data_IF_863743487895
#
_entry.id   IF_863743487895
#
_cell.length_a   1.000
_cell.length_b   1.000
_cell.length_c   1.000
_cell.angle_alpha   90.00
_cell.angle_beta   90.00
_cell.angle_gamma   90.00
#
_symmetry.space_group_name_H-M   'P 1'
#
loop_
_entity.id
_entity.type
_entity.pdbx_description
1 polymer ?
#
# COMPACT_ATOMS: atom_id res chain seq x y z
N UNK A 1 -21.04 -4.96 1.29
CA UNK A 1 -19.82 -4.21 0.85
C UNK A 1 -18.80 -4.31 1.30
N UNK A 2 -17.87 -3.93 0.18
CA UNK A 2 -16.62 -4.48 0.32
C UNK A 2 -15.27 -3.40 0.01
N UNK A 3 -14.49 -3.07 0.98
CA UNK A 3 -13.50 -2.21 1.07
C UNK A 3 -11.97 -2.55 0.99
N UNK A 4 -11.28 -1.79 0.98
CA UNK A 4 -10.05 -2.16 0.73
C UNK A 4 -9.23 -1.78 1.92
N UNK A 5 -8.04 -2.22 2.81
CA UNK A 5 -7.41 -1.68 3.89
C UNK A 5 -5.84 -1.80 3.59
N UNK A 6 -4.75 -1.07 4.15
CA UNK A 6 -3.74 -1.49 4.51
C UNK A 6 -3.76 -1.39 5.86
N UNK A 7 -2.80 -2.41 6.47
CA UNK A 7 -1.95 -2.00 7.99
C UNK A 7 -0.76 -1.51 7.66
N UNK A 8 0.13 -0.65 7.60
CA UNK A 8 1.34 -0.13 7.91
C UNK A 8 2.21 0.34 9.08
N UNK A 9 3.57 0.03 9.10
CA UNK A 9 4.12 -0.15 10.35
C UNK A 9 4.72 -0.67 10.97
N UNK A 10 4.90 -0.93 12.54
CA UNK A 10 5.04 -2.25 13.09
C UNK A 10 4.18 -3.11 13.69
N UNK A 11 4.73 -4.07 13.76
CA UNK A 11 3.85 -5.73 13.72
C UNK A 11 2.61 -5.89 12.58
N UNK A 12 3.03 -5.43 11.61
CA UNK A 12 1.67 -5.45 10.10
C UNK A 12 0.89 -6.77 9.78
N UNK A 13 2.14 -8.08 9.51
CA UNK A 13 2.14 -9.38 9.37
C UNK A 13 1.50 -9.96 10.29
N UNK A 14 1.78 -9.82 11.92
CA UNK A 14 1.15 -10.49 13.27
C UNK A 14 -0.24 -9.99 13.32
N UNK A 15 -0.70 -8.74 12.96
CA UNK A 15 -1.80 -8.16 12.79
C UNK A 15 -2.35 -8.43 11.88
N UNK A 16 -1.86 -8.88 10.98
CA UNK A 16 -2.80 -9.53 9.65
C UNK A 16 -3.48 -10.81 9.76
N UNK A 17 -2.40 -12.16 10.39
CA UNK A 17 -2.53 -13.13 11.08
C UNK A 17 -3.55 -13.01 11.87
N UNK A 18 -3.64 -12.50 13.04
CA UNK A 18 -4.23 -11.80 13.87
C UNK A 18 -5.84 -11.97 13.53
N UNK A 19 -6.08 -10.71 12.29
CA UNK A 19 -7.35 -10.43 11.76
C UNK A 19 -8.07 -11.60 11.80
N UNK A 20 -7.26 -12.43 10.81
CA UNK A 20 -7.77 -13.35 9.67
C UNK A 20 -7.73 -14.63 10.40
N UNK A 21 -7.17 -14.83 11.58
CA UNK A 21 -7.94 -15.93 12.39
C UNK A 21 -8.75 -15.41 13.28
N UNK A 22 -9.17 -14.04 13.47
CA UNK A 22 -10.14 -13.65 14.65
C UNK A 22 -11.36 -13.65 13.62
N UNK A 23 -11.20 -13.58 12.29
CA UNK A 23 -12.40 -13.65 11.39
C UNK A 23 -12.72 -14.60 10.81
N UNK A 24 -11.84 -16.11 11.62
CA UNK A 24 -12.58 -17.50 11.13
C UNK A 24 -12.17 -17.87 9.73
N UNK A 25 -11.28 -16.87 8.77
CA UNK A 25 -10.91 -17.75 7.39
C UNK A 25 -9.70 -18.15 7.97
N UNK A 26 -9.08 -18.19 8.79
CA UNK A 26 -7.95 -19.27 8.71
C UNK A 26 -8.04 -19.81 10.69
N UNK A 27 -7.96 -21.38 10.10
CA UNK A 27 -8.02 -22.14 11.94
C UNK A 27 -6.59 -21.94 12.85
N UNK A 28 -5.60 -20.95 12.29
CA UNK A 28 -5.03 -21.12 13.29
C UNK A 28 -3.95 -20.13 12.69
N UNK A 29 -3.57 -18.85 13.67
CA UNK A 29 -2.59 -17.83 13.05
C UNK A 29 -1.10 -18.06 12.92
N UNK A 30 -0.58 -17.64 12.15
CA UNK A 30 0.50 -18.26 10.86
C UNK A 30 2.04 -17.05 11.99
N UNK A 31 3.23 -17.62 12.48
CA UNK A 31 3.81 -17.00 12.78
C UNK A 31 5.12 -16.36 12.25
N UNK A 32 5.39 -14.96 12.26
CA UNK A 32 6.97 -14.72 11.75
C UNK A 32 8.05 -14.88 11.87
N UNK A 33 8.14 -15.78 13.21
CA UNK A 33 9.36 -16.18 13.28
C UNK A 33 9.58 -17.54 13.13
N UNK A 34 8.89 -18.05 12.61
CA UNK A 34 8.38 -19.41 12.07
C UNK A 34 8.16 -19.50 10.70
N UNK A 35 8.20 -18.28 10.43
CA UNK A 35 8.02 -18.43 8.34
C UNK A 35 6.77 -19.07 8.25
N UNK A 36 5.68 -19.45 8.85
CA UNK A 36 4.66 -19.41 8.55
C UNK A 36 2.87 -18.76 8.41
N UNK A 37 3.79 -17.49 7.62
CA UNK A 37 2.62 -16.22 7.55
C UNK A 37 2.48 -16.43 5.91
N UNK A 38 0.51 -15.75 5.69
CA UNK A 38 0.17 -16.25 4.56
C UNK A 38 0.54 -15.04 3.42
N UNK A 39 1.21 -13.97 4.21
CA UNK A 39 1.69 -12.83 3.73
C UNK A 39 3.04 -13.00 3.13
N UNK A 40 3.77 -13.41 4.00
CA UNK A 40 5.27 -13.35 3.30
C UNK A 40 5.53 -15.18 2.67
N UNK A 41 5.45 -15.12 1.44
CA UNK A 41 5.43 -15.90 0.70
C UNK A 41 6.62 -16.44 -0.16
N UNK A 42 7.40 -15.13 -0.25
CA UNK A 42 9.12 -15.12 -0.67
C UNK A 42 10.15 -16.10 0.43
N UNK A 43 10.81 -16.69 0.40
CA UNK A 43 11.97 -16.96 1.19
C UNK A 43 12.57 -15.97 1.83
N UNK A 44 13.15 -15.03 1.11
CA UNK A 44 13.83 -13.75 1.87
C UNK A 44 12.86 -12.79 2.45
N UNK A 45 11.68 -13.14 2.56
CA UNK A 45 10.85 -12.26 3.06
C UNK A 45 10.72 -12.61 4.97
N UNK A 46 10.59 -14.22 4.53
CA UNK A 46 10.63 -14.98 5.94
C UNK A 46 12.02 -14.63 6.57
N UNK A 47 13.33 -14.95 6.11
CA UNK A 47 14.87 -14.93 5.96
C UNK A 47 14.93 -13.62 7.06
N UNK A 48 14.44 -12.58 6.57
CA UNK A 48 14.88 -11.45 6.72
C UNK A 48 13.41 -10.47 7.88
N UNK A 49 12.33 -11.25 8.24
CA UNK A 49 11.57 -10.55 8.59
C UNK A 49 10.63 -9.44 8.15
N UNK A 50 10.74 -9.11 6.84
CA UNK A 50 10.48 -7.91 6.26
C UNK A 50 9.61 -8.72 4.45
N UNK A 51 8.71 -7.90 4.55
CA UNK A 51 7.43 -7.40 3.82
C UNK A 51 8.10 -6.96 2.53
N UNK A 52 8.16 -7.18 1.50
CA UNK A 52 8.39 -7.28 0.27
C UNK A 52 8.21 -6.69 -0.78
N UNK A 53 7.06 -7.34 -1.19
CA UNK A 53 5.87 -7.33 -1.99
C UNK A 53 4.53 -7.14 -1.13
N UNK A 54 3.36 -6.25 -1.80
CA UNK A 54 2.17 -6.21 -1.00
C UNK A 54 1.39 -7.32 -1.38
N UNK A 55 1.00 -8.15 -0.09
CA UNK A 55 -0.12 -9.29 -0.14
C UNK A 55 -1.45 -9.09 -0.33
N UNK A 56 -1.91 -9.30 -1.15
CA UNK A 56 -4.10 -8.88 -0.89
C UNK A 56 -4.61 -10.16 -0.29
N UNK A 57 -4.62 -10.49 0.60
CA UNK A 57 -5.65 -11.32 1.95
C UNK A 57 -7.32 -10.75 1.70
N UNK A 58 -8.50 -11.33 1.67
CA UNK A 58 -9.90 -11.31 1.94
C UNK A 58 -9.80 -12.20 2.97
N UNK A 59 -11.32 -11.98 4.02
CA UNK A 59 -11.58 -12.34 4.86
C UNK A 59 -13.38 -11.72 4.92
N UNK A 60 -14.18 -12.37 5.77
CA UNK A 60 -15.46 -11.86 6.09
C UNK A 60 -15.56 -11.63 7.80
N UNK A 61 -16.14 -10.11 7.69
CA UNK A 61 -16.53 -9.83 8.95
C UNK A 61 -18.02 -9.43 9.09
N UNK A 62 -19.10 -10.01 9.71
CA UNK A 62 -20.39 -9.80 9.56
C UNK A 62 -20.97 -9.83 8.28
N UNK A 63 -21.28 -9.04 7.63
CA UNK A 63 -21.58 -8.68 6.17
C UNK A 63 -20.81 -8.17 5.00
N UNK A 64 -19.88 -8.22 5.31
CA UNK A 64 -18.52 -7.45 4.84
C UNK A 64 -17.35 -7.83 4.36
N UNK A 65 -17.09 -8.22 3.19
CA UNK A 65 -16.24 -8.31 2.93
C UNK A 65 -14.75 -7.60 2.77
N UNK A 66 -14.05 -7.71 3.51
CA UNK A 66 -12.77 -6.85 3.68
C UNK A 66 -11.16 -7.72 2.68
N UNK A 67 -11.21 -6.91 1.92
CA UNK A 67 -9.75 -6.39 1.20
C UNK A 67 -8.35 -6.14 2.10
N UNK A 68 -7.27 -6.92 2.66
CA UNK A 68 -6.04 -6.25 3.53
C UNK A 68 -5.12 -6.45 2.40
N UNK A 69 -4.69 -5.43 2.52
CA UNK A 69 -3.21 -5.18 1.92
C UNK A 69 -2.41 -5.08 2.75
N UNK A 70 -1.38 -5.88 3.05
CA UNK A 70 0.05 -5.99 3.46
C UNK A 70 1.02 -5.16 2.59
N UNK A 71 1.42 -4.16 3.38
CA UNK A 71 2.40 -3.16 2.76
C UNK A 71 3.37 -3.24 3.18
N UNK A 72 4.61 -3.33 2.37
CA UNK A 72 6.33 -3.32 2.97
C UNK A 72 6.01 -2.26 3.98
N UNK A 73 7.35 -2.67 4.84
CA UNK A 73 7.61 -1.63 6.19
C UNK A 73 8.79 -1.14 5.65
N UNK A 74 9.88 -1.04 4.65
CA UNK A 74 10.81 -1.48 4.77
C UNK A 74 10.97 0.35 3.75
N UNK A 75 11.85 1.63 3.94
CA UNK A 75 11.96 2.34 3.16
C UNK A 75 12.10 2.38 1.73
N UNK A 76 13.00 1.34 1.31
CA UNK A 76 13.49 1.16 0.29
C UNK A 76 12.29 0.54 -0.57
N UNK A 77 11.18 0.32 -0.32
CA UNK A 77 10.33 -0.38 -0.85
C UNK A 77 8.76 0.71 -1.08
N UNK A 78 9.15 2.15 -0.74
CA UNK A 78 7.95 3.42 -0.63
C UNK A 78 7.30 3.22 -1.87
N UNK A 79 7.68 2.98 -3.03
CA UNK A 79 6.60 2.93 -4.39
C UNK A 79 6.16 1.89 -3.93
N UNK A 80 6.38 0.49 -3.74
CA UNK A 80 5.17 -0.24 -3.27
C UNK A 80 4.33 0.01 -2.70
N UNK A 81 4.31 1.03 -1.38
CA UNK A 81 3.43 1.82 -0.55
C UNK A 81 2.49 2.39 -0.83
N UNK A 82 3.10 3.45 -1.61
CA UNK A 82 2.78 4.16 -2.44
C UNK A 82 1.55 3.65 -3.85
N UNK A 83 1.67 2.94 -3.83
CA UNK A 83 1.10 2.17 -4.68
C UNK A 83 -0.46 1.48 -4.30
N UNK A 84 0.31 0.73 -3.29
CA UNK A 84 -1.02 -0.17 -2.24
C UNK A 84 -1.71 1.57 -1.61
N UNK A 85 -1.52 2.10 -0.99
CA UNK A 85 -1.96 3.28 -0.97
C UNK A 85 -3.14 3.83 -1.91
N UNK A 86 -2.82 3.64 -2.90
CA UNK A 86 -3.82 4.16 -4.12
C UNK A 86 -4.81 4.00 -4.54
N UNK A 87 -5.57 2.34 -4.03
CA UNK A 87 -6.40 1.44 -4.04
C UNK A 87 -7.27 1.10 -2.66
N UNK A 88 -6.89 2.06 -1.93
CA UNK A 88 -7.17 1.49 -0.75
C UNK A 88 -8.48 3.22 0.36
N UNK A 89 -9.50 1.74 0.51
CA UNK A 89 -10.81 3.29 0.67
C UNK A 89 -10.80 3.40 2.28
N UNK A 90 -9.51 2.59 3.22
CA UNK A 90 -8.84 3.31 4.41
C UNK A 90 -8.14 2.53 4.20
N UNK A 91 -6.93 2.91 6.06
CA UNK A 91 -6.07 2.70 6.89
C UNK A 91 -5.94 2.53 8.15
N UNK A 92 -4.92 1.42 8.37
CA UNK A 92 -4.79 1.21 9.97
C UNK A 92 -3.20 1.77 9.88
N UNK A 93 -2.95 2.72 10.82
CA UNK A 93 -1.28 2.57 10.73
C UNK A 93 -1.07 2.32 12.10
N UNK A 94 -0.76 1.22 12.23
CA UNK A 94 -0.03 0.16 13.32
C UNK A 94 1.36 0.87 14.04
N UNK A 95 1.24 1.46 15.70
CA UNK A 95 2.37 1.84 16.17
C UNK A 95 2.92 0.95 17.29
N UNK A 96 3.52 0.61 17.36
CA UNK A 96 4.10 -0.23 18.32
C UNK A 96 3.92 0.63 19.85
N UNK A 97 3.59 0.14 20.87
CA UNK A 97 3.87 0.78 22.50
C UNK A 97 5.00 0.70 22.91
N UNK A 98 5.78 -0.17 22.46
CA UNK A 98 7.21 0.03 23.08
C UNK A 98 8.30 1.17 22.13
N UNK A 99 7.98 1.27 21.10
CA UNK A 99 8.81 1.77 19.87
C UNK A 99 8.00 3.31 19.65
N UNK A 100 6.97 3.18 19.85
CA UNK A 100 6.63 4.26 19.63
C UNK A 100 6.43 4.91 18.05
N UNK A 101 6.26 6.26 17.81
CA UNK A 101 6.57 6.84 16.10
C UNK A 101 7.69 6.53 15.50
N UNK A 102 7.80 6.32 14.54
CA UNK A 102 9.11 5.93 13.77
C UNK A 102 8.88 7.52 12.73
N UNK A 103 10.52 7.32 12.49
CA UNK A 103 10.70 8.22 11.34
C UNK A 103 9.65 8.04 9.88
N UNK A 104 10.09 6.50 9.72
CA UNK A 104 9.12 5.77 8.49
C UNK A 104 7.56 5.99 8.54
N UNK A 105 7.06 5.87 9.88
CA UNK A 105 5.36 6.33 10.16
C UNK A 105 5.34 7.50 10.23
N UNK A 106 6.54 8.51 10.35
CA UNK A 106 5.75 10.35 9.80
C UNK A 106 5.25 10.12 8.18
N UNK A 107 6.39 9.51 7.56
CA UNK A 107 6.48 9.98 6.16
C UNK A 107 5.25 9.25 5.54
N UNK A 108 4.93 7.96 6.24
CA UNK A 108 3.49 7.21 5.88
C UNK A 108 2.52 8.23 6.04
N UNK A 109 1.96 8.50 7.06
CA UNK A 109 1.18 9.36 7.79
C UNK A 109 1.11 10.99 6.96
N UNK A 110 2.16 11.49 6.90
CA UNK A 110 1.67 12.27 5.47
C UNK A 110 1.41 12.15 4.54
N UNK A 111 1.76 10.78 3.73
CA UNK A 111 1.06 10.30 2.53
C UNK A 111 0.03 9.97 2.47
N UNK A 112 -0.52 9.50 3.74
CA UNK A 112 -2.36 8.96 4.41
C UNK A 112 -3.25 10.47 4.32
N UNK A 113 -2.52 11.26 4.52
CA UNK A 113 -2.84 12.73 5.09
C UNK A 113 -3.39 13.17 3.69
N UNK A 114 -1.93 13.40 3.12
CA UNK A 114 -1.97 14.08 1.56
C UNK A 114 -2.62 13.62 0.41
N UNK A 115 -2.69 12.19 0.73
CA UNK A 115 -4.18 11.60 -0.19
C UNK A 115 -5.74 11.37 0.08
N UNK A 116 -6.00 11.92 1.78
CA UNK A 116 -7.21 11.76 2.41
C UNK A 116 -7.71 10.46 2.71
N UNK A 117 -6.64 9.57 3.17
CA UNK A 117 -6.89 8.58 3.33
C UNK A 117 -7.45 8.25 4.31
N UNK A 118 -8.93 8.09 4.58
CA UNK A 118 -9.34 7.76 6.00
C UNK A 118 -8.56 7.04 6.99
N UNK A 119 -7.95 7.24 8.29
CA UNK A 119 -7.09 6.14 9.17
C UNK A 119 -7.09 5.96 10.57
N UNK A 120 -7.41 4.93 10.83
CA UNK A 120 -7.53 4.55 12.55
C UNK A 120 -6.12 4.40 12.88
N UNK A 121 -5.94 4.61 13.96
CA UNK A 121 -4.55 4.45 14.35
C UNK A 121 -4.78 3.30 15.33
N UNK A 122 -3.94 2.30 15.37
CA UNK A 122 -3.69 1.01 16.14
C UNK A 122 -2.44 0.77 16.92
N UNK A 123 -1.96 0.98 18.35
CA UNK A 123 -1.23 0.81 18.98
C UNK A 123 -1.22 -0.93 19.50
N UNK A 124 -0.34 -1.43 18.53
CA UNK A 124 0.05 -2.77 18.90
C UNK A 124 1.00 -2.77 20.12
N UNK A 125 1.40 -4.10 20.55
CA UNK A 125 2.19 -4.65 21.06
C UNK A 125 1.91 -4.32 22.94
N UNK A 126 0.62 -3.84 23.28
CA UNK A 126 0.22 -3.44 24.33
C UNK A 126 0.52 -4.41 25.88
N UNK A 127 1.02 -5.60 25.62
CA UNK A 127 1.23 -6.87 26.44
C UNK A 127 2.90 -6.40 27.07
N UNK A 128 3.44 -5.80 26.24
CA UNK A 128 5.08 -5.65 26.68
C UNK A 128 5.16 -4.95 28.19
N UNK A 129 6.16 -5.20 28.57
CA UNK A 129 7.02 -4.85 29.81
C UNK A 129 7.38 -3.12 29.68
N UNK A 130 6.70 -1.96 30.17
CA UNK A 130 7.17 -0.66 30.26
C UNK A 130 6.23 0.12 29.60
N UNK A 131 5.07 -0.66 28.71
CA UNK A 131 4.21 0.24 27.97
C UNK A 131 3.56 1.21 29.34
N UNK A 132 3.78 2.63 28.65
CA UNK A 132 3.05 3.73 28.99
C UNK A 132 2.21 4.54 28.09
N UNK A 133 0.29 4.08 28.64
CA UNK A 133 -0.43 5.14 27.28
C UNK A 133 0.36 6.52 27.31
N UNK A 134 -0.13 7.20 28.41
CA UNK A 134 0.11 8.52 28.62
C UNK A 134 1.49 9.14 27.84
N UNK A 135 2.49 8.54 27.55
CA UNK A 135 3.64 8.96 26.75
C UNK A 135 3.61 8.61 25.29
N UNK A 136 3.03 7.53 25.18
CA UNK A 136 2.68 7.03 23.89
C UNK A 136 1.97 8.15 23.23
N UNK A 137 0.64 8.61 24.00
CA UNK A 137 -0.61 9.82 23.32
C UNK A 137 0.47 10.57 23.06
N UNK A 138 1.04 11.19 24.06
CA UNK A 138 2.24 12.20 23.33
C UNK A 138 3.08 12.45 22.44
N UNK A 139 3.61 11.10 22.46
CA UNK A 139 4.63 11.15 21.21
C UNK A 139 3.78 10.91 19.77
N UNK A 140 2.50 10.41 20.15
CA UNK A 140 1.73 11.13 18.41
C UNK A 140 1.28 11.56 18.42
N UNK A 141 0.86 12.96 19.50
CA UNK A 141 0.79 14.09 19.10
C UNK A 141 1.70 15.14 18.66
N UNK A 142 2.58 15.43 19.20
CA UNK A 142 3.98 15.77 19.17
C UNK A 142 4.19 15.40 17.40
N UNK A 143 4.41 14.63 16.81
CA UNK A 143 5.13 13.89 15.61
C UNK A 143 4.05 13.64 14.25
N UNK A 144 3.11 12.92 14.70
CA UNK A 144 1.85 12.84 14.28
C UNK A 144 0.75 14.25 13.82
N UNK A 145 -0.16 14.20 14.89
CA UNK A 145 -1.27 15.16 14.89
C UNK A 145 -1.70 15.36 16.37
N UNK A 146 -2.42 16.39 16.67
CA UNK A 146 -3.24 16.72 17.56
C UNK A 146 -4.72 16.11 17.44
N UNK A 147 -5.28 16.05 15.88
CA UNK A 147 -6.37 15.65 15.91
C UNK A 147 -6.55 14.26 15.85
N UNK A 148 -6.53 14.04 17.28
CA UNK A 148 -6.52 12.77 17.68
C UNK A 148 -7.56 12.40 18.46
N UNK A 149 -7.98 11.06 18.79
CA UNK A 149 -8.80 10.70 20.19
C UNK A 149 -8.81 9.20 20.60
N UNK A 150 -8.25 9.20 21.85
CA UNK A 150 -8.14 7.46 22.38
C UNK A 150 -9.60 6.86 22.56
N UNK A 151 -10.50 5.61 22.07
CA UNK A 151 -11.49 5.79 22.00
C UNK A 151 -11.81 4.51 23.13
N UNK A 152 -10.54 4.01 23.43
CA UNK A 152 -10.14 2.83 24.39
C UNK A 152 -9.17 2.99 26.18
N UNK A 153 -9.88 2.52 27.25
CA UNK A 153 -8.98 2.83 28.33
C UNK A 153 -8.11 1.66 28.25
N UNK A 154 -6.77 1.46 28.84
CA UNK A 154 -6.01 -0.03 28.96
C UNK A 154 -5.80 -0.01 30.39
N UNK A 155 -6.51 -1.59 30.98
CA UNK A 155 -6.18 -1.14 32.46
C UNK A 155 -5.17 -2.66 32.47
N UNK A 156 -4.03 -2.33 33.05
CA UNK A 156 -2.82 -3.20 33.29
C UNK A 156 -2.52 -3.65 34.61
N UNK A 157 -3.59 -3.76 35.46
CA UNK A 157 -3.33 -4.08 36.69
C UNK A 157 -2.84 -6.02 36.92
N UNK A 158 -3.83 -6.34 36.21
CA UNK A 158 -3.31 -8.20 36.88
C UNK A 158 -4.07 -8.88 35.57
N UNK A 159 -4.98 -8.49 34.92
CA UNK A 159 -5.59 -8.83 33.87
C UNK A 159 -4.92 -7.33 32.33
N UNK A 160 -4.20 -7.83 30.96
CA UNK A 160 -4.33 -6.74 30.59
C UNK A 160 -5.96 -6.58 29.61
N UNK A 161 -6.93 -5.67 29.84
CA UNK A 161 -8.22 -5.61 29.50
C UNK A 161 -8.23 -4.02 28.81
N UNK A 162 -9.60 -4.62 28.02
CA UNK A 162 -9.57 -2.74 27.31
C UNK A 162 -11.01 -2.89 27.24
N UNK A 163 -11.30 -1.72 27.39
CA UNK A 163 -12.78 -1.15 28.03
C UNK A 163 -12.93 0.32 26.98
N UNK A 164 -14.24 0.23 26.04
CA UNK A 164 -14.33 1.49 25.45
C UNK A 164 -14.41 3.25 26.29
N UNK A 165 -14.13 4.24 25.68
CA UNK A 165 -14.45 5.15 26.75
C UNK A 165 -15.62 5.94 26.29
N UNK A 166 -15.94 5.59 27.63
CA UNK A 166 -17.62 6.43 27.93
C UNK A 166 -17.83 7.50 28.17
N UNK A 167 -16.82 8.30 28.72
CA UNK A 167 -16.81 9.77 29.22
C UNK A 167 -16.90 11.02 28.22
N UNK A 168 -18.49 11.72 28.61
CA UNK A 168 -18.09 12.63 27.46
C UNK A 168 -17.46 14.05 27.25
N UNK A 169 -16.67 14.10 28.62
CA UNK A 169 -15.64 15.10 28.62
C UNK A 169 -14.33 14.85 27.99
N UNK A 170 -13.85 13.61 27.32
CA UNK A 170 -13.28 13.22 26.34
C UNK A 170 -13.78 13.34 24.54
N UNK A 171 -15.03 13.97 24.67
CA UNK A 171 -15.78 14.04 23.47
C UNK A 171 -15.66 15.51 23.29
N UNK A 172 -15.19 16.09 23.81
CA UNK A 172 -15.69 18.24 23.71
C UNK A 172 -14.67 18.44 22.46
N UNK A 173 -13.28 17.76 22.21
CA UNK A 173 -12.48 17.66 20.82
C UNK A 173 -13.25 17.50 19.55
N UNK A 174 -14.39 16.64 19.20
CA UNK A 174 -15.10 16.22 19.14
C UNK A 174 -16.56 17.19 18.74
N UNK A 175 -16.44 17.49 19.53
CA UNK A 175 -18.27 18.94 19.61
C UNK A 175 -17.60 19.92 18.82
N UNK A 176 -16.48 20.50 19.58
CA UNK A 176 -15.66 21.35 19.05
C UNK A 176 -15.50 21.51 17.69
N UNK A 177 -15.29 20.96 16.75
CA UNK A 177 -15.19 20.57 15.28
C UNK A 177 -16.66 20.60 14.54
N UNK A 178 -17.72 20.90 15.58
CA UNK A 178 -18.71 20.75 14.53
C UNK A 178 -19.94 21.76 15.13
N UNK A 179 -20.21 22.92 14.51
CA UNK A 179 -20.45 24.23 15.24
C UNK A 179 -22.31 23.60 15.25
N UNK A 180 -22.70 22.85 15.09
CA UNK A 180 -24.50 22.56 15.24
C UNK A 180 -24.46 21.52 16.60
N UNK A 181 -23.26 20.94 17.17
CA UNK A 181 -22.68 20.15 18.09
C UNK A 181 -22.48 20.70 19.12
N UNK A 182 -21.33 21.73 18.82
CA UNK A 182 -20.87 23.10 19.94
C UNK A 182 -22.30 23.74 20.56
N UNK A 183 -23.40 24.11 19.05
CA UNK A 183 -24.55 24.76 19.84
C UNK A 183 -25.56 24.27 20.71
N UNK A 184 -25.34 23.25 20.44
CA UNK A 184 -26.51 21.60 21.31
C UNK A 184 -25.74 21.64 22.32
N UNK A 185 -24.39 21.33 22.57
CA UNK A 185 -24.00 21.53 23.96
C UNK A 185 -23.95 22.60 24.72
N UNK A 186 -23.54 24.08 24.47
CA UNK A 186 -23.69 25.23 25.12
C UNK A 186 -25.19 25.68 25.35
N UNK A 187 -26.23 24.87 24.74
CA UNK A 187 -27.95 25.12 24.85
C UNK A 187 -28.01 23.89 25.89
N UNK A 188 -27.22 23.13 26.45
CA UNK A 188 -27.51 22.02 27.42
C UNK A 188 -28.47 20.82 26.82
N UNK A 189 -28.42 20.86 25.60
CA UNK A 189 -29.48 20.22 24.73
C UNK A 189 -28.71 18.62 24.95
N UNK A 190 -29.33 17.46 24.60
CA UNK A 190 -28.95 16.48 24.98
C UNK A 190 -28.49 15.58 23.86
N UNK A 191 -27.15 15.74 23.88
CA UNK A 191 -26.34 14.55 22.47
C UNK A 191 -26.00 13.26 22.74
N UNK A 192 -26.54 12.91 21.73
CA UNK A 192 -26.76 11.62 21.40
C UNK A 192 -25.78 11.25 21.20
N UNK A 193 -25.18 9.44 21.76
CA UNK A 193 -23.87 9.02 21.06
C UNK A 193 -24.16 8.82 19.53
N UNK A 194 -24.70 8.30 19.29
CA UNK A 194 -25.12 8.21 17.90
C UNK A 194 -24.60 9.69 16.60
N UNK A 195 -25.04 10.66 17.41
CA UNK A 195 -24.48 11.69 16.42
C UNK A 195 -23.08 11.99 16.77
N UNK A 196 -22.39 12.24 17.65
CA UNK A 196 -21.32 11.82 17.96
C UNK A 196 -20.49 10.85 17.25
N UNK A 197 -20.60 9.42 16.76
CA UNK A 197 -20.15 8.53 16.51
C UNK A 197 -20.35 8.45 14.70
N UNK A 198 -21.64 9.00 14.16
CA UNK A 198 -21.54 9.93 12.69
C UNK A 198 -20.57 10.99 12.98
N UNK A 199 -20.50 11.90 13.79
CA UNK A 199 -19.20 13.27 13.49
C UNK A 199 -17.90 12.53 13.15
N UNK A 200 -17.58 11.37 14.29
CA UNK A 200 -16.48 11.35 14.25
C UNK A 200 -16.45 10.21 13.03
N UNK A 201 -17.52 9.64 12.26
CA UNK A 201 -16.96 8.59 11.11
C UNK A 201 -16.77 9.82 10.10
N UNK A 202 -18.05 11.00 9.84
CA UNK A 202 -17.69 12.05 8.71
C UNK A 202 -16.33 12.43 9.05
N UNK A 203 -15.51 12.68 9.92
CA UNK A 203 -14.21 13.85 9.99
C UNK A 203 -12.93 12.40 9.71
N UNK A 204 -13.13 11.12 9.98
CA UNK A 204 -12.38 10.29 9.55
C UNK A 204 -12.49 9.84 8.55
N UNK A 205 -13.65 9.90 8.00
CA UNK A 205 -13.72 9.95 6.05
C UNK A 205 -13.09 10.92 5.61
N UNK A 206 -12.88 12.19 5.63
CA UNK A 206 -12.55 13.47 5.37
C UNK A 206 -10.64 13.31 5.81
N UNK A 207 -10.14 12.11 6.83
CA UNK A 207 -9.05 12.45 6.59
C UNK A 207 -8.80 13.65 7.64
N UNK A 208 -9.35 14.46 8.81
CA UNK A 208 -8.97 15.28 9.54
C UNK A 208 -9.06 14.25 10.80
N UNK A 209 -9.71 13.44 10.90
CA UNK A 209 -9.62 13.15 13.01
C UNK A 209 -8.76 11.83 12.68
N UNK A 210 -8.60 11.03 13.57
CA UNK A 210 -7.94 9.87 13.66
C UNK A 210 -8.31 9.19 15.34
N UNK A 211 -8.95 8.01 15.55
CA UNK A 211 -9.21 7.35 16.35
C UNK A 211 -8.05 6.43 16.58
N UNK A 212 -8.07 6.22 17.78
CA UNK A 212 -6.17 5.86 18.39
C UNK A 212 -7.44 4.71 19.28
N UNK A 213 -7.07 3.31 18.59
CA UNK A 213 -7.20 1.68 19.25
C UNK A 213 -6.05 0.94 19.69
N UNK A 214 -6.43 0.26 20.61
CA UNK A 214 -5.11 -0.68 21.36
C UNK A 214 -5.46 -2.05 21.09
N UNK A 215 -4.26 -3.05 21.38
CA UNK A 215 -4.30 -4.20 21.31
C UNK A 215 -3.05 -4.95 21.54
N UNK A 216 -2.99 -5.81 21.36
CA UNK A 216 -2.05 -7.05 21.07
C UNK A 216 -2.17 -8.42 19.79
N UNK A 217 -1.89 -8.33 18.80
CA UNK A 217 -2.02 -9.02 17.90
C UNK A 217 -1.39 -10.14 18.36
N UNK A 218 -0.27 -10.54 18.87
CA UNK A 218 0.16 -11.52 19.23
C UNK A 218 -0.60 -12.49 20.23
N UNK A 219 -1.26 -11.61 21.03
CA UNK A 219 -1.77 -12.28 22.12
C UNK A 219 -3.58 -12.10 21.25
N UNK A 220 -3.64 -11.87 20.46
CA UNK A 220 -5.19 -11.75 19.79
C UNK A 220 -6.16 -10.78 20.73
N UNK A 221 -6.05 -10.00 21.80
CA UNK A 221 -6.42 -8.78 22.47
C UNK A 221 -6.80 -7.70 21.27
N UNK A 222 -8.28 -7.46 22.09
CA UNK A 222 -8.41 -6.04 20.85
C UNK A 222 -8.90 -6.64 19.46
N UNK A 223 -8.69 -7.51 19.00
CA UNK A 223 -8.82 -7.37 17.36
C UNK A 223 -10.00 -7.90 16.72
N UNK A 224 -11.00 -8.51 17.27
CA UNK A 224 -12.23 -8.27 17.20
C UNK A 224 -12.86 -7.30 17.02
N UNK A 225 -12.93 -5.99 18.10
CA UNK A 225 -13.33 -4.21 18.41
C UNK A 225 -12.51 -3.62 16.89
N UNK A 226 -11.41 -4.01 16.79
CA UNK A 226 -10.77 -3.12 15.62
C UNK A 226 -11.58 -3.88 14.49
N UNK A 227 -11.92 -4.99 14.27
CA UNK A 227 -12.92 -5.47 13.24
C UNK A 227 -14.34 -4.53 12.91
N UNK A 228 -14.63 -4.32 14.13
CA UNK A 228 -16.04 -3.82 14.46
C UNK A 228 -15.87 -2.76 13.97
N UNK A 229 -14.84 -2.07 14.48
CA UNK A 229 -14.57 -0.26 14.28
C UNK A 229 -14.28 -0.24 12.52
N UNK A 230 -13.59 -0.84 12.51
CA UNK A 230 -13.11 -1.50 10.71
C UNK A 230 -14.10 -1.11 9.87
N UNK A 231 -15.36 -1.99 10.11
CA UNK A 231 -16.40 -1.99 9.45
C UNK A 231 -17.27 -1.03 9.90
N UNK A 232 -17.50 -0.62 11.09
CA UNK A 232 -18.29 0.66 11.23
C UNK A 232 -18.15 2.20 10.25
N UNK A 233 -16.35 2.24 10.40
CA UNK A 233 -15.99 3.41 9.88
C UNK A 233 -15.85 3.70 8.49
N UNK A 234 -15.52 2.30 8.02
CA UNK A 234 -15.35 2.45 6.31
C UNK A 234 -16.07 1.45 5.53
N UNK A 235 -17.56 1.03 5.93
CA UNK A 235 -18.66 1.15 5.39
C UNK A 235 -18.96 2.52 4.55
N UNK A 236 -18.30 2.81 3.35
CA UNK A 236 -19.12 3.82 2.36
C UNK A 236 -19.88 2.70 1.84
N UNK A 237 -21.17 3.83 1.26
CA UNK A 237 -22.29 2.91 0.32
C UNK A 237 -21.78 3.03 -0.93
N UNK A 238 -20.97 2.27 -0.96
CA UNK A 238 -20.92 1.44 -2.75
C UNK A 238 -21.94 0.78 -3.56
N UNK A 239 -22.75 1.39 -4.00
CA UNK A 239 -23.71 1.15 -4.20
C UNK A 239 -24.47 1.60 -5.85
N UNK A 240 -23.05 1.93 -6.49
CA UNK A 240 -23.36 2.25 -8.14
C UNK A 240 -22.79 1.13 -8.67
N UNK A 241 -23.68 -0.05 -8.94
CA UNK A 241 -23.74 -1.28 -9.44
C UNK A 241 -23.72 -0.71 -10.99
N UNK A 242 -24.23 -0.19 -11.55
CA UNK A 242 -24.89 1.03 -12.90
C UNK A 242 -24.19 1.75 -13.47
N UNK A 243 -22.72 2.19 -12.78
CA UNK A 243 -21.98 3.17 -13.31
C UNK A 243 -21.13 2.51 -14.24
N UNK A 244 -20.14 3.22 -15.27
CA UNK A 244 -19.10 2.64 -16.10
C UNK A 244 -18.42 2.20 -15.39
N UNK A 245 -17.73 0.93 -16.04
CA UNK A 245 -16.14 0.49 -15.51
C UNK A 245 -15.23 1.52 -15.41
N UNK A 246 -14.82 1.21 -13.96
CA UNK A 246 -14.02 1.90 -13.86
C UNK A 246 -12.89 0.86 -12.77
N UNK A 247 -11.56 0.39 -13.56
CA UNK A 247 -10.45 -0.14 -12.56
C UNK A 247 -9.42 0.58 -12.29
N UNK A 248 -7.94 0.35 -11.22
CA UNK A 248 -6.65 0.33 -11.24
C UNK A 248 -5.88 -0.73 -11.40
N UNK A 249 -5.39 -0.94 -11.92
CA UNK A 249 -4.11 -2.00 -11.72
C UNK A 249 -3.16 -1.06 -10.63
N UNK A 250 -2.85 -1.80 -9.65
CA UNK A 250 -1.81 -1.34 -8.57
C UNK A 250 -0.94 -2.31 -8.16
N UNK A 251 -0.93 -3.46 -8.80
CA UNK A 251 0.62 -4.48 -8.58
C UNK A 251 1.06 -5.85 -9.19
N UNK A 252 1.78 -5.76 -10.07
CA UNK A 252 2.11 -6.79 -11.10
C UNK A 252 2.81 -7.70 -10.32
N UNK A 253 2.41 -9.73 -10.42
CA UNK A 253 3.23 -10.61 -9.85
C UNK A 253 3.49 -11.41 -10.73
N UNK A 254 4.18 -11.97 -10.77
CA UNK A 254 5.29 -13.66 -11.90
C UNK A 254 5.13 -14.99 -11.30
N UNK A 255 4.21 -15.59 -11.17
CA UNK A 255 3.87 -17.24 -10.41
C UNK A 255 5.10 -17.85 -10.43
N UNK A 256 5.66 -18.87 -10.24
CA UNK A 256 6.61 -19.66 -10.44
C UNK A 256 6.48 -20.37 -11.71
N UNK A 257 5.55 -20.34 -12.42
CA UNK A 257 5.12 -20.95 -13.94
C UNK A 257 5.60 -19.86 -15.00
N UNK A 258 6.02 -18.95 -14.30
CA UNK A 258 6.06 -17.59 -14.96
C UNK A 258 5.11 -16.62 -15.56
N UNK A 259 3.77 -17.42 -15.27
CA UNK A 259 2.63 -16.96 -15.46
C UNK A 259 2.20 -15.29 -15.10
N UNK A 260 2.21 -14.55 -15.57
CA UNK A 260 2.06 -12.65 -15.01
C UNK A 260 0.73 -12.72 -14.63
N UNK A 261 0.38 -12.36 -13.25
CA UNK A 261 -0.73 -11.99 -12.35
C UNK A 261 -1.04 -10.16 -12.33
N UNK A 262 -1.60 -9.68 -12.76
CA UNK A 262 -2.01 -8.17 -12.82
C UNK A 262 -3.36 -7.99 -11.50
N UNK A 263 -2.83 -7.43 -10.66
CA UNK A 263 -4.01 -6.98 -9.66
C UNK A 263 -4.25 -5.59 -9.93
N UNK A 264 -6.16 -5.46 -10.29
CA UNK A 264 -6.67 -4.68 -9.84
C UNK A 264 -7.67 -4.02 -9.23
N UNK A 265 -8.10 -2.99 -8.81
CA UNK A 265 -8.97 -2.64 -8.07
C UNK A 265 -9.97 -2.10 -8.59
N UNK A 266 -11.56 -2.69 -8.24
CA UNK A 266 -12.55 -2.26 -9.07
C UNK A 266 -12.89 -1.15 -8.51
N UNK A 267 -13.48 -0.40 -8.92
CA UNK A 267 -14.08 0.96 -8.33
C UNK A 267 -15.58 1.06 -8.71
N UNK A 268 -15.93 0.85 -9.90
CA UNK A 268 -17.25 1.28 -10.55
C UNK A 268 -17.58 -0.03 -11.93
N UNK A 269 -18.70 -0.38 -12.22
CA UNK A 269 -19.09 -1.51 -12.71
C UNK A 269 -18.76 -2.79 -12.32
N UNK A 270 -18.90 -3.55 -13.70
CA UNK A 270 -19.14 -4.94 -13.17
C UNK A 270 -17.84 -5.75 -13.98
N UNK A 271 -17.09 -6.70 -13.98
CA UNK A 271 -16.41 -7.25 -15.39
C UNK A 271 -16.69 -9.01 -15.44
N UNK A 272 -16.65 -8.75 -16.27
CA UNK A 272 -17.54 -10.72 -17.13
C UNK A 272 -16.13 -10.97 -17.57
N UNK A 273 -16.11 -12.14 -16.75
CA UNK A 273 -14.96 -13.12 -17.93
C UNK A 273 -15.69 -13.05 -19.86
N UNK A 274 -14.01 -13.14 -20.95
CA UNK A 274 -14.06 -12.94 -22.03
C UNK A 274 -15.19 -11.73 -22.49
N UNK A 275 -15.24 -10.79 -21.81
CA UNK A 275 -15.53 -9.43 -22.15
C UNK A 275 -14.40 -8.71 -22.92
N UNK A 276 -14.57 -7.57 -23.54
CA UNK A 276 -13.44 -7.22 -24.14
C UNK A 276 -13.29 -5.39 -23.78
N UNK A 277 -12.28 -5.06 -23.08
CA UNK A 277 -12.79 -3.88 -22.52
C UNK A 277 -11.26 -3.35 -23.16
N UNK A 278 -11.81 -1.40 -22.78
CA UNK A 278 -11.33 -0.19 -23.67
C UNK A 278 -10.17 0.05 -22.43
N UNK A 279 -9.26 0.11 -22.67
CA UNK A 279 -7.73 0.90 -21.65
C UNK A 279 -8.20 2.07 -21.95
N UNK A 280 -7.61 3.11 -20.69
CA UNK A 280 -7.86 4.59 -21.23
C UNK A 280 -7.12 5.34 -22.44
N UNK A 281 -5.62 3.81 -22.75
CA UNK A 281 -5.33 4.29 -23.88
C UNK A 281 -5.31 4.06 -25.47
N UNK A 282 -6.53 3.60 -25.73
CA UNK A 282 -7.15 3.15 -26.33
C UNK A 282 -6.93 1.59 -27.14
N UNK A 283 -6.36 0.68 -26.18
CA UNK A 283 -5.85 -0.73 -26.57
C UNK A 283 -6.75 -1.22 -26.24
N UNK A 284 -7.46 -2.24 -26.75
CA UNK A 284 -8.64 -3.36 -26.05
C UNK A 284 -7.84 -4.46 -25.87
N UNK A 285 -8.51 -5.23 -24.43
CA UNK A 285 -8.02 -6.38 -23.61
C UNK A 285 -9.33 -6.98 -23.17
N UNK A 286 -8.93 -8.44 -24.12
CA UNK A 286 -10.25 -9.37 -23.66
C UNK A 286 -9.38 -10.57 -22.38
N UNK A 287 -10.52 -10.18 -21.36
CA UNK A 287 -10.51 -11.24 -20.24
C UNK A 287 -10.41 -12.48 -20.61
N UNK A 288 -9.63 -13.46 -20.14
CA UNK A 288 -9.20 -14.74 -20.45
C UNK A 288 -9.74 -15.23 -19.00
N UNK A 289 -9.37 -15.29 -18.50
CA UNK A 289 -8.52 -15.50 -16.94
C UNK A 289 -8.91 -14.55 -15.81
N UNK A 290 -10.16 -14.51 -14.70
CA UNK A 290 -9.80 -14.04 -13.75
C UNK A 290 -10.23 -14.83 -12.59
N UNK A 291 -9.72 -14.35 -11.26
CA UNK A 291 -9.28 -14.73 -9.72
C UNK A 291 -9.90 -13.40 -9.06
N UNK A 292 -10.32 -13.93 -8.00
CA UNK A 292 -10.39 -13.30 -6.81
C UNK A 292 -9.82 -13.54 -5.70
N UNK A 293 -9.33 -13.01 -4.84
CA UNK A 293 -8.68 -13.42 -3.14
C UNK A 293 -10.37 -13.61 -2.13
N UNK A 294 -10.48 -14.66 -1.78
CA UNK A 294 -11.56 -15.11 -1.05
C UNK A 294 -11.50 -16.09 0.48
N UNK A 295 -11.45 -15.50 1.71
CA UNK A 295 -11.21 -15.71 2.63
C UNK A 295 -10.00 -16.49 2.90
N UNK A 296 -8.46 -16.26 2.63
CA UNK A 296 -7.51 -16.08 2.52
C UNK A 296 -6.63 -16.84 1.06
N UNK A 297 -7.83 -17.29 0.12
CA UNK A 297 -7.49 -18.21 -1.09
C UNK A 297 -7.72 -17.42 -2.12
N UNK A 298 -7.32 -18.07 -3.14
CA UNK A 298 -7.30 -17.09 -4.29
C UNK A 298 -8.39 -17.79 -5.11
N UNK A 299 -9.81 -17.50 -5.70
CA UNK A 299 -10.67 -18.43 -6.12
C UNK A 299 -10.86 -17.77 -7.83
N UNK A 300 -11.30 -18.96 -8.51
CA UNK A 300 -11.28 -18.29 -10.05
C UNK A 300 -13.05 -18.28 -10.03
N UNK A 301 -13.48 -16.63 -11.00
CA UNK A 301 -14.23 -16.29 -10.55
C UNK A 301 -14.57 -15.61 -11.76
N UNK A 302 -16.23 -15.90 -12.51
CA UNK A 302 -16.67 -15.61 -13.91
C UNK A 302 -17.12 -13.86 -14.14
N UNK A 303 -17.92 -13.35 -12.41
CA UNK A 303 -17.95 -12.19 -12.42
C UNK A 303 -17.57 -11.41 -11.27
N UNK A 304 -16.94 -10.21 -11.36
CA UNK A 304 -16.39 -9.47 -10.09
C UNK A 304 -17.27 -7.74 -10.28
N UNK A 305 -18.08 -7.67 -9.13
CA UNK A 305 -18.40 -6.04 -8.68
C UNK A 305 -17.50 -5.33 -8.10
N UNK A 306 -18.17 -3.99 -8.29
CA UNK A 306 -17.36 -2.85 -7.56
C UNK A 306 -17.17 -3.21 -6.04
N UNK A 307 -16.07 -2.77 -6.07
CA UNK A 307 -15.44 -3.07 -4.55
C UNK A 307 -14.48 -3.87 -4.36
N UNK A 308 -14.46 -5.22 -5.31
CA UNK A 308 -13.71 -6.43 -5.35
C UNK A 308 -12.29 -6.01 -5.72
N UNK A 309 -11.26 -6.64 -5.38
CA UNK A 309 -9.91 -6.89 -5.80
C UNK A 309 -9.64 -8.16 -6.66
N UNK A 310 -9.62 -7.70 -8.53
CA UNK A 310 -9.53 -8.71 -8.96
C UNK A 310 -8.03 -9.16 -9.73
N UNK A 311 -7.68 -10.42 -9.73
CA UNK A 311 -6.86 -11.17 -10.55
C UNK A 311 -6.84 -11.43 -11.83
N UNK A 312 -6.04 -10.79 -12.91
CA UNK A 312 -6.19 -11.14 -14.43
C UNK A 312 -4.55 -11.95 -14.87
N UNK A 313 -4.98 -12.78 -15.39
CA UNK A 313 -3.39 -13.73 -16.04
C UNK A 313 -3.56 -12.62 -17.48
N UNK A 314 -2.59 -11.72 -17.31
CA UNK A 314 -2.64 -10.46 -18.77
C UNK A 314 -1.22 -10.13 -18.92
N UNK A 315 -0.22 -10.26 -20.29
CA UNK A 315 0.60 -9.51 -20.50
C UNK A 315 1.20 -8.13 -21.18
N UNK A 316 -0.51 -7.86 -21.58
CA UNK A 316 -0.73 -5.79 -21.94
C UNK A 316 -0.59 -5.43 -20.87
N UNK A 317 -1.09 -5.42 -20.15
CA UNK A 317 -1.57 -4.01 -18.85
C UNK A 317 -0.31 -3.79 -17.98
N UNK A 318 0.05 -2.65 -18.27
CA UNK A 318 0.89 -2.11 -17.21
C UNK A 318 0.72 -1.44 -15.93
N UNK A 319 1.73 -1.36 -14.73
CA UNK A 319 1.27 -0.93 -13.18
C UNK A 319 0.81 0.61 -13.37
N UNK A 320 -0.02 0.73 -13.00
CA UNK A 320 -0.78 2.15 -12.83
C UNK A 320 -1.67 2.26 -14.48
N UNK A 321 -2.33 0.87 -15.03
CA UNK A 321 -3.27 1.30 -16.27
C UNK A 321 -4.54 1.44 -15.28
N UNK A 322 -4.89 1.84 -16.29
CA UNK A 322 -6.91 2.52 -16.08
C UNK A 322 -7.59 1.45 -16.72
N UNK A 323 -8.42 0.87 -16.24
CA UNK A 323 -9.82 0.21 -16.82
C UNK A 323 -10.82 1.45 -17.11
N UNK A 324 -10.78 1.67 -18.01
CA UNK A 324 -12.64 2.20 -18.76
C UNK A 324 -12.18 3.54 -18.23
N UNK A 325 -13.54 4.68 -17.91
CA UNK A 325 -13.67 5.89 -17.60
C UNK A 325 -12.41 6.22 -16.51
N UNK A 326 -11.36 6.81 -17.06
CA UNK A 326 -10.26 7.60 -15.73
C UNK A 326 -10.88 8.82 -14.83
N UNK A 327 -12.32 9.26 -15.38
CA UNK A 327 -12.85 10.51 -14.51
C UNK A 327 -13.24 9.76 -13.69
N UNK A 328 -13.74 8.32 -13.35
CA UNK A 328 -14.72 7.55 -12.34
C UNK A 328 -13.75 7.72 -10.98
N UNK A 329 -12.28 7.75 -11.32
CA UNK A 329 -11.26 7.14 -10.25
C UNK A 329 -11.52 8.02 -9.18
N UNK A 330 -11.48 7.42 -8.05
CA UNK A 330 -11.87 8.46 -6.30
C UNK A 330 -10.42 9.50 -6.28
N UNK A 331 -9.27 8.72 -7.01
CA UNK A 331 -8.13 9.64 -6.02
C UNK A 331 -7.68 9.24 -7.63
N UNK A 332 -6.88 10.75 -8.05
CA UNK A 332 -5.52 10.46 -9.15
C UNK A 332 -4.30 9.88 -8.16
N UNK A 333 -3.67 9.14 -9.42
CA UNK A 333 -2.07 8.29 -8.90
C UNK A 333 -1.30 9.32 -8.82
N UNK A 334 -0.96 9.03 -7.23
CA UNK A 334 0.12 9.90 -6.38
C UNK A 334 1.55 9.85 -7.77
N UNK A 335 1.20 11.49 -8.13
CA UNK A 335 2.14 11.46 -8.86
C UNK A 335 4.07 12.21 -8.80
N UNK A 336 4.35 12.44 -7.10
CA UNK A 336 5.81 12.31 -6.53
C UNK A 336 6.08 10.98 -6.22
N UNK A 337 6.39 10.15 -7.78
CA UNK A 337 7.30 8.87 -7.42
C UNK A 337 8.14 9.66 -7.04
N UNK A 338 9.28 8.69 -6.12
CA UNK A 338 10.14 9.03 -5.67
C UNK A 338 11.40 8.32 -7.38
N UNK A 339 12.54 9.39 -7.47
CA UNK A 339 13.31 8.59 -8.51
C UNK A 339 14.33 8.05 -7.65
N UNK A 340 15.08 7.11 -8.53
CA UNK A 340 16.19 5.95 -8.07
C UNK A 340 17.10 7.02 -7.41
N UNK A 341 17.92 6.78 -6.50
CA UNK A 341 18.93 7.50 -6.33
C UNK A 341 20.33 6.75 -6.04
N UNK A 342 20.66 5.42 -6.64
CA UNK A 342 21.20 4.78 -6.42
C UNK A 342 21.46 4.05 -8.17
N UNK A 343 22.56 3.90 -8.70
CA UNK A 343 23.21 3.09 -9.92
C UNK A 343 24.04 2.14 -9.41
N UNK A 344 23.72 0.59 -10.19
CA UNK A 344 25.39 -0.06 -10.07
C UNK A 344 25.23 -0.93 -11.54
N UNK A 345 26.87 -1.47 -11.63
CA UNK A 345 26.66 -2.07 -12.69
C UNK A 345 26.59 -4.13 -12.08
N UNK A 346 25.50 -4.67 -13.03
CA UNK A 346 25.55 -6.12 -12.79
C UNK A 346 25.86 -6.83 -14.01
N UNK A 347 26.51 -7.77 -13.81
CA UNK A 347 26.74 -8.97 -14.41
C UNK A 347 26.36 -10.03 -13.83
N UNK A 348 26.69 -11.28 -14.42
CA UNK A 348 26.16 -12.70 -13.85
C UNK A 348 27.64 -13.64 -14.40
N UNK A 349 27.51 -14.37 -13.37
CA UNK A 349 29.21 -15.08 -12.77
C UNK A 349 29.55 -15.77 -14.09
N UNK A 350 28.31 -16.26 -15.40
CA UNK A 350 28.60 -16.89 -16.54
C UNK A 350 28.45 -16.08 -17.69
N UNK A 351 29.06 -15.60 -18.37
CA UNK A 351 28.82 -14.86 -19.26
C UNK A 351 27.34 -15.53 -20.40
N UNK A 352 27.64 -16.82 -20.66
CA UNK A 352 26.52 -17.46 -20.59
C UNK A 352 25.28 -17.26 -20.61
N UNK A 353 24.66 -16.86 -19.57
CA UNK A 353 23.46 -16.68 -18.94
C UNK A 353 23.33 -15.17 -19.08
N UNK A 354 23.85 -14.57 -19.89
CA UNK A 354 23.60 -12.85 -20.11
C UNK A 354 22.09 -12.64 -20.19
N UNK A 355 21.69 -13.70 -21.42
CA UNK A 355 20.33 -13.34 -22.00
C UNK A 355 19.81 -13.87 -21.06
N UNK A 356 19.68 -14.58 -20.09
CA UNK A 356 18.45 -14.99 -19.04
C UNK A 356 18.36 -14.05 -17.71
N UNK A 357 19.62 -13.28 -17.87
CA UNK A 357 19.60 -11.88 -16.83
C UNK A 357 18.91 -11.30 -17.48
N UNK A 358 18.77 -10.71 -18.76
CA UNK A 358 18.34 -9.76 -19.05
C UNK A 358 16.63 -9.99 -19.13
N UNK A 359 16.55 -11.29 -19.48
CA UNK A 359 14.99 -11.46 -19.32
C UNK A 359 14.37 -11.65 -17.86
N UNK A 360 14.88 -12.03 -17.07
CA UNK A 360 15.00 -11.95 -15.05
C UNK A 360 14.34 -10.82 -15.08
N UNK A 361 15.64 -9.34 -15.49
CA UNK A 361 15.96 -8.14 -15.06
C UNK A 361 14.54 -7.58 -15.48
N UNK A 362 13.85 -8.00 -16.93
CA UNK A 362 12.92 -7.50 -17.30
C UNK A 362 11.78 -8.02 -16.31
N UNK A 363 11.58 -9.04 -16.04
CA UNK A 363 10.12 -9.62 -15.56
C UNK A 363 10.39 -8.51 -14.08
N UNK A 364 11.56 -8.44 -13.25
CA UNK A 364 11.82 -7.81 -11.71
C UNK A 364 11.06 -6.33 -12.53
N UNK A 365 11.81 -5.66 -13.14
CA UNK A 365 11.19 -4.55 -13.64
C UNK A 365 10.09 -4.07 -13.77
N UNK A 366 9.30 -4.85 -14.47
CA UNK A 366 8.24 -4.83 -14.44
C UNK A 366 7.07 -5.12 -13.26
N UNK A 367 7.54 -5.64 -12.25
CA UNK A 367 6.87 -5.71 -11.04
C UNK A 367 7.27 -4.14 -9.80
N UNK A 368 8.49 -3.95 -10.05
CA UNK A 368 8.72 -2.28 -9.40
C UNK A 368 9.41 -1.29 -10.58
N UNK A 369 8.64 -0.73 -10.82
CA UNK A 369 8.93 0.53 -11.75
C UNK A 369 9.97 1.26 -11.73
N UNK A 370 10.42 0.91 -9.84
CA UNK A 370 11.88 2.39 -9.96
C UNK A 370 12.87 1.38 -10.12
N UNK A 371 13.05 0.41 -10.46
CA UNK A 371 13.82 -0.62 -10.69
C UNK A 371 14.10 -0.63 -12.47
N UNK A 372 15.56 0.37 -12.39
CA UNK A 372 15.25 0.01 -14.27
C UNK A 372 16.80 -0.04 -14.40
N UNK A 373 16.80 -1.34 -15.61
CA UNK A 373 17.83 -0.83 -16.25
C UNK A 373 18.04 -0.33 -17.65
N UNK A 374 19.04 -0.22 -17.99
CA UNK A 374 19.83 0.04 -19.36
C UNK A 374 21.13 -0.35 -19.25
N UNK A 375 21.01 -0.30 -20.86
CA UNK A 375 22.37 -1.22 -21.34
C UNK A 375 23.52 -0.26 -21.97
N UNK A 376 24.50 0.54 -21.60
CA UNK A 376 25.49 1.03 -22.09
C UNK A 376 25.74 0.92 -23.36
N UNK A 377 25.13 1.81 -24.49
CA UNK A 377 25.69 1.65 -25.83
C UNK A 377 27.05 1.45 -25.77
N UNK A 378 28.27 2.26 -25.16
CA UNK A 378 30.10 2.15 -25.39
C UNK A 378 30.38 1.33 -24.74
N UNK A 379 30.18 0.57 -23.20
CA UNK A 379 30.23 -0.03 -22.74
C UNK A 379 29.93 -1.91 -22.51
N UNK A 380 28.74 -2.29 -23.01
CA UNK A 380 27.93 -2.93 -23.12
C UNK A 380 27.97 -3.70 -21.82
N UNK A 381 27.63 -2.40 -20.41
CA UNK A 381 27.39 -2.79 -19.43
C UNK A 381 26.17 -2.89 -19.17
N UNK A 382 25.50 -3.75 -18.22
CA UNK A 382 24.06 -3.68 -17.96
C UNK A 382 23.82 -2.77 -16.58
N UNK A 383 23.56 -1.71 -16.66
CA UNK A 383 23.35 -0.45 -15.16
C UNK A 383 22.08 -0.75 -14.94
N UNK A 384 21.95 -1.35 -13.49
CA UNK A 384 20.27 -1.31 -12.37
C UNK A 384 20.49 -0.01 -11.85
N UNK A 385 19.48 0.95 -11.96
CA UNK A 385 19.05 2.26 -11.34
C UNK A 385 17.82 1.70 -10.16
N UNK A 386 18.17 1.89 -8.76
CA UNK A 386 17.39 1.71 -7.58
C UNK A 386 17.33 2.44 -6.28
N UNK A 387 16.49 2.22 -5.63
CA UNK A 387 16.28 3.16 -4.42
C UNK A 387 17.05 3.27 -3.42
N UNK A 388 17.43 2.26 -2.56
CA UNK A 388 18.20 1.64 -1.69
C UNK A 388 18.80 -0.08 -1.56
N UNK A 389 19.68 -0.32 -1.00
CA UNK A 389 20.99 -0.82 -0.36
C UNK A 389 19.66 -2.33 -0.37
N UNK A 390 18.56 -2.40 0.47
CA UNK A 390 18.39 -3.76 0.80
C UNK A 390 17.37 -4.04 -0.65
N UNK A 391 17.19 -3.33 -1.64
CA UNK A 391 15.85 -3.84 -2.78
C UNK A 391 17.24 -3.91 -3.39
N UNK A 392 18.51 -3.75 -3.58
CA UNK A 392 19.20 -4.61 -4.67
C UNK A 392 19.38 -5.81 -3.80
N UNK A 393 19.86 -6.19 -2.35
CA UNK A 393 19.60 -7.30 -2.13
C UNK A 393 18.79 -8.28 -2.26
N UNK A 394 17.84 -7.50 -2.07
CA UNK A 394 16.86 -8.37 -2.43
C UNK A 394 16.25 -8.70 -3.73
N UNK A 395 16.56 -8.12 -5.20
CA UNK A 395 17.13 -8.32 -6.48
C UNK A 395 17.96 -9.38 -6.77
N UNK A 396 18.74 -9.27 -6.00
CA UNK A 396 20.39 -9.95 -6.29
C UNK A 396 19.72 -11.52 -5.61
N UNK A 397 18.45 -11.95 -4.32
CA UNK A 397 18.86 -12.50 -4.15
C UNK A 397 17.83 -13.77 -4.54
N UNK A 398 16.82 -12.67 -5.78
CA UNK A 398 15.69 -13.27 -6.40
C UNK A 398 15.90 -13.78 -7.46
N UNK A 399 16.76 -13.06 -8.09
CA UNK A 399 17.86 -13.76 -9.44
C UNK A 399 19.00 -15.10 -9.05
N UNK A 400 18.82 -15.27 -7.74
CA UNK A 400 19.77 -16.77 -7.77
C UNK A 400 18.95 -17.65 -7.22
N UNK A 401 17.61 -17.47 -6.36
CA UNK A 401 16.67 -18.25 -6.22
C UNK A 401 15.82 -18.40 -7.11
N UNK A 402 15.31 -17.91 -7.89
CA UNK A 402 13.87 -17.62 -8.29
C UNK A 402 14.82 -17.91 -9.84
N UNK A 403 15.99 -17.65 -10.35
CA UNK A 403 16.54 -17.73 -11.80
C UNK A 403 17.91 -18.32 -12.27
N UNK A 404 18.19 -19.16 -10.83
CA UNK A 404 19.34 -19.51 -10.99
C UNK A 404 20.64 -19.21 -11.20
N UNK A 405 20.65 -17.56 -11.28
CA UNK A 405 22.04 -17.09 -11.74
C UNK A 405 22.37 -16.14 -10.14
N UNK A 406 24.11 -16.68 -10.35
CA UNK A 406 24.74 -15.60 -9.95
C UNK A 406 25.32 -14.62 -10.35
N UNK A 407 24.75 -13.39 -9.75
CA UNK A 407 25.19 -11.42 -10.21
C UNK A 407 26.22 -11.17 -9.37
N UNK A 408 26.88 -10.73 -9.93
CA UNK A 408 28.30 -10.06 -9.76
C UNK A 408 27.95 -8.15 -9.82
N UNK A 409 27.95 -7.50 -8.61
CA UNK A 409 27.44 -6.13 -8.43
C UNK A 409 28.40 -5.72 -8.20
N UNK A 410 28.61 -4.63 -8.57
CA UNK A 410 29.84 -3.54 -8.37
C UNK A 410 29.31 -2.60 -7.25
N UNK A 411 30.48 -1.60 -6.42
CA UNK A 411 29.93 -1.11 -5.38
C UNK A 411 29.07 0.28 -5.68
N UNK A 412 27.80 0.45 -5.22
CA UNK A 412 26.59 1.56 -6.02
C UNK A 412 27.14 2.75 -5.64
N UNK A 413 27.05 3.67 -7.37
CA UNK A 413 27.43 5.27 -7.19
C UNK A 413 26.52 5.59 -6.79
N UNK A 414 26.08 7.14 -6.56
CA UNK A 414 24.46 7.76 -6.51
C UNK A 414 24.93 8.41 -7.91
N UNK A 415 23.47 8.98 -8.45
CA UNK A 415 23.01 9.27 -9.57
C UNK A 415 23.14 10.98 -9.23
N UNK A 416 23.89 11.72 -9.74
CA UNK A 416 24.31 13.36 -9.87
C UNK A 416 23.13 13.50 -10.77
N UNK A 417 22.42 14.81 -10.13
CA UNK A 417 21.45 15.65 -10.96
C UNK A 417 22.43 17.13 -11.06
N UNK A 418 22.40 17.37 -12.70
CA UNK A 418 22.50 19.02 -12.46
C UNK A 418 21.20 19.76 -12.58
N UNK A 419 21.34 21.02 -11.86
CA UNK A 419 20.34 21.98 -12.19
C UNK A 419 21.07 23.65 -12.56
N UNK A 420 21.16 24.27 -13.57
CA UNK A 420 21.29 25.28 -13.85
C UNK A 420 20.77 26.51 -13.35
N UNK A 421 21.53 26.98 -12.16
CA UNK A 421 21.22 28.00 -11.35
C UNK A 421 20.96 29.30 -12.06
N UNK A 422 21.37 29.72 -13.48
CA UNK A 422 20.89 31.04 -14.34
C UNK A 422 20.09 30.55 -15.35
N UNK A 423 19.40 31.19 -15.89
CA UNK A 423 18.93 31.40 -17.15
C UNK A 423 20.33 31.99 -18.52
N UNK A 424 20.52 31.04 -19.22
CA UNK A 424 21.08 31.74 -20.24
C UNK A 424 20.87 31.31 -21.49
N UNK A 425 21.16 32.44 -22.39
CA UNK A 425 21.28 32.03 -23.91
C UNK A 425 22.21 31.89 -24.84
N UNK A 426 22.35 30.56 -25.66
CA UNK A 426 23.83 30.78 -26.59
C UNK A 426 23.10 30.72 -28.03
N UNK A 427 23.45 31.08 -29.05
CA UNK A 427 23.11 31.02 -30.28
C UNK A 427 24.31 30.54 -31.19
N UNK A 428 24.34 29.29 -31.06
CA UNK A 428 25.16 28.54 -32.62
C UNK A 428 24.64 29.15 -34.13
N UNK A 429 25.77 30.18 -34.60
CA UNK A 429 25.70 29.93 -36.24
C UNK A 429 26.23 28.94 -36.59
N UNK A 430 25.38 28.04 -36.83
CA UNK A 430 25.92 26.92 -38.48
C UNK A 430 26.21 27.57 -39.75
N UNK A 431 27.92 28.08 -39.51
CA UNK A 431 27.92 28.75 -41.15
C UNK A 431 28.19 27.61 -41.73
N UNK A 432 27.05 27.03 -42.48
CA UNK A 432 26.86 25.85 -43.48
C UNK A 432 26.80 26.70 -44.88
N UNK A 433 28.48 26.43 -45.09
CA UNK A 433 28.65 27.13 -46.81
C UNK A 433 27.19 27.05 -47.38
N UNK A 434 27.29 27.44 -48.48
CA UNK A 434 26.20 27.77 -49.18
C UNK A 434 26.20 26.50 -50.14
N UNK A 435 25.37 25.41 -50.13
CA UNK A 435 25.62 24.05 -51.27
C UNK A 435 25.77 25.21 -52.62
N UNK A 436 27.57 24.68 -53.28
CA UNK A 436 27.97 25.39 -54.42
C UNK A 436 26.55 24.57 -55.76
N UNK A 437 25.79 23.76 -55.91
CA UNK A 437 24.82 23.46 -56.63
C UNK A 437 23.47 23.80 -55.68
N UNK A 438 23.07 24.78 -56.39
CA UNK A 438 21.36 25.38 -56.29
C UNK A 438 20.69 24.12 -56.20
N UNK A 439 20.66 23.19 -56.31
CA UNK A 439 19.37 22.45 -56.49
C UNK A 439 18.88 21.73 -55.18
N UNK A 440 17.61 22.48 -54.85
CA UNK A 440 16.46 21.42 -54.15
C UNK A 440 16.15 20.50 -54.81
N UNK A 441 16.12 19.47 -54.37
CA UNK A 441 15.68 18.04 -54.75
C UNK A 441 15.31 17.45 -53.57
#
# INVERSE_FOLDING_TARGET
PRFALAHVDAGKTTLTESLLYTSGAIMEPGNVDKGTTRTDSMALERQRGITIQAAVTSFHWKEYKVNLVDTPGHMDFMTEVYRSLSVLDGAILVISAKDGVQAQTRVLFHALRKMKIPTIIFINKIDQEGFVPAQTYQNIREKLTEDMMVMQEVHLFSELTLSDVADFEKWDAVIAGNDNLLEKYLSGAPLTLRELQEEIKRRVQQGTFFPVYHGSAKENIGTKKLLDVITDIFSSKTDNCQSELCGYVFKIEYTEQKKRRCYLRLYSGTLCLRETILLSKKEKIKITEMSIPFDGEIVPTDTADSGEIVILSDNTLKLNDVLGDEKLLPRKAWTDNPLPLLRTTIEPAKAEQREVLLDALTEIADTDPLLRFVIDPVTHEIILSFLGKVQLEVVCSLLNEKYGIEAEVKEPTVIYLERPRKEAHYTIHIEVPPNPKGEFV
#
